data_IF_605233074642
#
_entry.id   IF_605233074642
#
_cell.length_a   1.000
_cell.length_b   1.000
_cell.length_c   1.000
_cell.angle_alpha   90.00
_cell.angle_beta   90.00
_cell.angle_gamma   90.00
#
_symmetry.space_group_name_H-M   'P 1'
#
loop_
_entity.id
_entity.type
_entity.pdbx_description
1 polymer ?
#
# COMPACT_ATOMS: atom_id res chain seq x y z
N UNK A 1 -22.34 -22.18 13.35
CA UNK A 1 -21.00 -22.21 13.41
C UNK A 1 -20.66 -21.29 13.97
N UNK A 2 -19.57 -21.18 14.68
CA UNK A 2 -19.09 -19.86 15.34
C UNK A 2 -18.14 -18.96 14.01
N UNK A 3 -17.92 -17.83 13.84
CA UNK A 3 -17.18 -17.22 12.85
C UNK A 3 -15.64 -17.62 13.39
N UNK A 4 -15.36 -18.02 11.92
CA UNK A 4 -13.30 -17.86 11.63
C UNK A 4 -12.96 -16.52 12.11
N UNK A 5 -11.75 -16.22 12.91
CA UNK A 5 -11.42 -15.26 12.55
C UNK A 5 -11.35 -14.29 11.81
N UNK A 6 -11.12 -14.62 10.39
CA UNK A 6 -11.14 -13.88 9.39
C UNK A 6 -12.43 -13.18 8.73
N UNK A 7 -13.43 -13.80 9.55
CA UNK A 7 -14.88 -13.31 9.26
C UNK A 7 -14.91 -12.28 10.23
N UNK A 8 -15.08 -12.32 11.11
CA UNK A 8 -14.66 -11.24 12.68
C UNK A 8 -13.90 -9.99 11.96
N UNK A 9 -12.89 -10.02 11.68
CA UNK A 9 -11.79 -9.00 11.14
C UNK A 9 -12.61 -8.23 9.66
N UNK A 10 -13.17 -9.25 8.84
CA UNK A 10 -13.77 -8.70 7.81
C UNK A 10 -14.79 -7.28 7.81
N UNK A 11 -15.43 -7.72 9.24
CA UNK A 11 -16.73 -7.01 9.45
C UNK A 11 -16.14 -5.84 10.66
N UNK A 12 -15.35 -5.69 11.58
CA UNK A 12 -14.79 -5.13 12.69
C UNK A 12 -13.59 -4.96 12.66
N UNK A 13 -12.67 -5.38 11.71
CA UNK A 13 -11.39 -5.63 12.16
C UNK A 13 -10.34 -4.99 10.88
N UNK A 14 -9.13 -5.48 10.82
CA UNK A 14 -7.99 -4.61 9.68
C UNK A 14 -8.49 -5.36 8.43
N UNK A 15 -9.04 -6.14 7.93
CA UNK A 15 -9.38 -6.25 6.88
C UNK A 15 -11.03 -5.41 6.30
N UNK A 16 -11.55 -5.00 7.27
CA UNK A 16 -12.53 -3.86 7.01
C UNK A 16 -11.52 -2.74 6.93
N UNK A 17 -10.54 -2.67 7.57
CA UNK A 17 -10.17 -1.04 7.14
C UNK A 17 -9.43 -1.10 6.03
N UNK A 18 -8.90 -2.25 6.02
CA UNK A 18 -7.96 -2.37 4.19
C UNK A 18 -9.33 -2.24 3.31
N UNK A 19 -10.50 -2.84 3.34
CA UNK A 19 -11.68 -2.75 2.52
C UNK A 19 -12.13 -1.52 2.21
N UNK A 20 -11.88 -0.90 3.12
CA UNK A 20 -12.34 1.05 3.37
C UNK A 20 -11.80 1.69 2.63
N UNK A 21 -10.80 1.23 1.68
CA UNK A 21 -9.65 1.68 0.91
C UNK A 21 -9.96 1.90 -0.31
N UNK A 22 -10.94 1.35 -0.72
CA UNK A 22 -11.24 0.56 -1.82
C UNK A 22 -11.63 1.51 -2.63
N UNK A 23 -11.26 1.94 -4.07
CA UNK A 23 -11.78 3.00 -4.85
C UNK A 23 -11.05 3.47 -5.61
N UNK A 24 -11.36 4.40 -6.75
CA UNK A 24 -10.22 5.31 -7.26
C UNK A 24 -9.90 6.43 -6.87
N UNK A 25 -8.71 6.92 -6.35
CA UNK A 25 -7.78 8.15 -5.55
C UNK A 25 -7.36 8.82 -7.25
N UNK A 26 -6.96 10.32 -6.94
CA UNK A 26 -6.98 11.28 -7.47
C UNK A 26 -5.79 12.04 -6.65
N UNK A 27 -4.84 12.33 -6.79
CA UNK A 27 -3.93 13.53 -6.20
C UNK A 27 -2.83 13.96 -6.85
N UNK A 28 -1.64 14.77 -5.48
CA UNK A 28 -0.54 15.11 -6.31
C UNK A 28 0.68 14.71 -5.59
N UNK A 29 1.24 14.16 -5.99
CA UNK A 29 2.76 13.09 -5.20
C UNK A 29 4.09 15.03 -5.39
N UNK A 30 4.58 14.86 -4.48
CA UNK A 30 5.69 15.88 -4.30
C UNK A 30 6.88 14.82 -4.22
N UNK A 31 8.00 15.40 -4.58
CA UNK A 31 9.42 14.61 -4.64
C UNK A 31 10.47 15.47 -4.26
N UNK A 32 11.37 15.14 -3.21
CA UNK A 32 12.41 15.61 -2.52
C UNK A 32 13.86 14.55 -2.64
N UNK A 33 14.64 15.17 -3.16
CA UNK A 33 16.04 14.32 -3.40
C UNK A 33 16.96 14.69 -3.07
N UNK A 34 16.65 16.29 -1.84
CA UNK A 34 17.84 16.71 -0.78
C UNK A 34 16.09 17.37 0.18
N UNK A 35 16.92 17.02 1.57
CA UNK A 35 16.19 17.74 2.47
C UNK A 35 15.57 19.51 2.14
N UNK A 36 14.22 19.33 2.47
CA UNK A 36 12.93 20.80 2.16
C UNK A 36 13.41 21.29 0.76
N UNK A 37 14.00 20.72 -0.33
CA UNK A 37 14.27 21.16 -1.50
C UNK A 37 13.03 20.50 -2.47
N UNK A 38 11.95 20.73 -2.97
CA UNK A 38 11.00 20.45 -4.09
C UNK A 38 11.56 19.80 -5.14
N UNK A 39 11.46 18.99 -5.82
CA UNK A 39 12.40 18.31 -6.68
C UNK A 39 11.34 18.06 -7.77
N UNK A 40 10.01 17.84 -7.41
CA UNK A 40 8.78 17.95 -8.64
C UNK A 40 7.67 17.88 -7.82
N UNK A 41 6.79 18.03 -8.50
CA UNK A 41 5.54 18.08 -8.25
C UNK A 41 4.35 17.74 -9.31
N UNK A 42 3.72 16.24 -9.07
CA UNK A 42 3.17 16.15 -10.10
C UNK A 42 1.89 15.41 -9.30
N UNK A 43 0.58 15.45 -10.66
CA UNK A 43 -0.77 14.44 -10.44
C UNK A 43 -0.19 13.00 -10.41
N UNK A 44 -1.16 12.45 -9.86
CA UNK A 44 -0.87 11.09 -9.23
C UNK A 44 -2.59 10.76 -9.30
N UNK A 45 -2.69 9.14 -9.80
CA UNK A 45 -3.54 8.30 -9.94
C UNK A 45 -3.64 7.09 -9.50
N UNK A 46 -4.45 6.35 -8.47
CA UNK A 46 -4.11 5.39 -7.74
C UNK A 46 -5.59 4.64 -7.89
N UNK A 47 -5.53 3.43 -7.87
CA UNK A 47 -6.79 2.16 -7.87
C UNK A 47 -6.31 1.18 -6.64
N UNK A 48 -7.71 1.39 -5.93
CA UNK A 48 -7.70 0.23 -4.86
C UNK A 48 -8.21 -0.80 -4.95
N UNK A 49 -8.24 -2.36 -5.02
CA UNK A 49 -9.19 -3.08 -5.27
C UNK A 49 -9.01 -4.61 -4.21
N UNK A 50 -9.58 -5.18 -4.07
CA UNK A 50 -9.63 -6.46 -3.33
C UNK A 50 -9.47 -7.41 -4.05
N UNK A 51 -7.90 -8.07 -3.70
CA UNK A 51 -7.94 -9.85 -4.29
C UNK A 51 -8.16 -11.00 -3.17
N UNK A 52 -8.45 -12.30 -3.92
CA UNK A 52 -9.24 -13.16 -2.85
C UNK A 52 -9.78 -13.19 -1.97
N UNK A 53 -11.29 -12.68 -1.90
CA UNK A 53 -12.56 -12.67 -1.54
C UNK A 53 -11.89 -11.62 0.15
N UNK A 54 -11.09 -10.41 -0.25
CA UNK A 54 -10.58 -9.25 0.51
C UNK A 54 -9.47 -9.62 1.58
N UNK A 55 -9.09 -10.73 1.26
CA UNK A 55 -7.79 -10.66 1.99
C UNK A 55 -6.48 -10.05 2.00
N UNK A 56 -6.18 -9.31 0.63
CA UNK A 56 -4.96 -8.50 0.26
C UNK A 56 -5.81 -7.53 -0.37
N UNK A 57 -5.00 -6.72 -0.30
CA UNK A 57 -5.39 -5.14 -1.15
C UNK A 57 -4.43 -4.74 -2.06
N UNK A 58 -4.79 -4.99 -3.29
CA UNK A 58 -4.07 -4.16 -4.31
C UNK A 58 -4.03 -2.95 -4.99
N UNK A 59 -3.20 -2.39 -4.46
CA UNK A 59 -3.14 -0.19 -4.60
C UNK A 59 -1.87 -0.57 -6.26
N UNK A 60 -2.66 0.12 -7.09
CA UNK A 60 -1.82 0.09 -8.51
C UNK A 60 -1.78 2.34 -8.60
N UNK A 61 -0.48 2.82 -8.77
CA UNK A 61 -0.67 3.82 -9.54
C UNK A 61 0.01 4.15 -10.60
N UNK A 62 -0.06 5.25 -11.01
CA UNK A 62 0.36 5.95 -12.57
C UNK A 62 0.67 7.79 -11.98
N UNK A 63 2.01 8.18 -12.28
CA UNK A 63 2.34 9.02 -12.21
C UNK A 63 3.39 9.87 -13.23
N UNK A 64 3.58 10.97 -12.92
CA UNK A 64 4.78 11.41 -13.67
C UNK A 64 6.16 12.05 -12.81
N UNK A 65 7.77 11.98 -13.16
CA UNK A 65 8.59 12.69 -12.20
C UNK A 65 9.39 13.16 -13.53
N UNK A 66 9.25 14.75 -13.51
CA UNK A 66 10.31 15.56 -14.18
C UNK A 66 9.64 15.50 -16.01
N UNK A 67 8.20 15.13 -15.72
CA UNK A 67 7.38 14.50 -17.12
C UNK A 67 7.91 13.15 -17.58
N UNK A 68 8.74 12.04 -17.17
CA UNK A 68 8.57 11.31 -17.18
C UNK A 68 7.68 9.74 -16.57
N UNK A 69 6.89 9.23 -17.20
CA UNK A 69 5.90 8.59 -16.64
C UNK A 69 6.29 7.40 -15.77
N UNK A 70 6.15 7.10 -14.50
CA UNK A 70 6.27 5.99 -13.52
C UNK A 70 4.99 4.98 -13.30
N UNK A 71 5.27 4.07 -13.12
CA UNK A 71 3.61 3.16 -12.57
C UNK A 71 4.82 2.27 -11.19
N UNK A 72 3.77 1.93 -10.35
CA UNK A 72 4.02 0.60 -9.05
C UNK A 72 2.64 0.12 -8.86
N UNK A 73 2.83 -0.36 -8.11
CA UNK A 73 2.17 -1.33 -7.52
C UNK A 73 2.26 -1.85 -6.19
N UNK A 74 1.25 -2.24 -5.00
CA UNK A 74 1.42 -2.53 -4.06
C UNK A 74 0.48 -3.12 -3.32
N UNK A 75 1.44 -4.83 -2.58
CA UNK A 75 0.06 -5.76 -2.62
C UNK A 75 -0.01 -5.58 -0.97
N UNK A 76 -0.97 -5.17 0.08
CA UNK A 76 -1.06 -5.12 1.04
C UNK A 76 -1.90 -6.24 2.11
N UNK A 77 -1.92 -6.75 3.05
CA UNK A 77 -2.47 -7.84 3.68
C UNK A 77 -2.36 -7.30 5.52
N UNK A 78 -2.89 -8.22 5.87
CA UNK A 78 -2.91 -8.26 7.44
C UNK A 78 -3.21 -9.64 7.87
N UNK A 79 -1.70 -10.03 8.50
CA UNK A 79 -1.51 -11.47 9.13
C UNK A 79 -2.11 -11.74 10.27
N UNK A 80 -3.55 -12.30 10.70
CA UNK A 80 -4.05 -12.46 11.79
C UNK A 80 -3.10 -13.95 12.52
N UNK A 81 -2.13 -14.50 12.18
CA UNK A 81 -1.35 -15.41 12.72
C UNK A 81 -0.41 -15.27 13.76
N UNK A 82 0.55 -13.98 13.06
CA UNK A 82 1.56 -12.99 13.89
C UNK A 82 0.91 -11.98 13.75
N UNK A 83 -0.16 -10.79 13.65
CA UNK A 83 -0.55 -10.26 14.01
C UNK A 83 -0.17 -8.72 13.45
N UNK A 84 0.40 -8.94 12.04
CA UNK A 84 1.48 -8.01 11.80
C UNK A 84 0.72 -7.35 10.33
N UNK A 85 0.85 -6.44 9.83
CA UNK A 85 0.92 -5.42 8.48
C UNK A 85 1.52 -5.77 7.68
N UNK A 86 1.81 -6.08 6.38
CA UNK A 86 2.65 -6.84 5.49
C UNK A 86 2.74 -5.77 3.89
N UNK A 87 3.23 -5.67 3.23
CA UNK A 87 3.42 -5.17 2.37
C UNK A 87 4.50 -5.63 1.44
N UNK A 88 4.30 -5.93 0.01
CA UNK A 88 5.39 -6.06 -1.17
C UNK A 88 5.18 -5.35 -1.90
N UNK A 89 6.60 -4.05 -2.49
CA UNK A 89 5.83 -2.69 -3.12
C UNK A 89 6.91 -3.19 -4.57
N UNK A 90 6.75 -2.68 -5.53
CA UNK A 90 7.45 -2.91 -7.21
C UNK A 90 6.88 -1.50 -7.52
N UNK A 91 8.28 -0.59 -8.14
CA UNK A 91 7.66 0.64 -9.18
C UNK A 91 8.73 0.44 -10.47
N UNK A 92 8.86 1.07 -11.00
CA UNK A 92 9.66 1.59 -12.21
C UNK A 92 10.58 2.65 -12.07
N UNK A 93 10.40 3.17 -10.85
CA UNK A 93 11.38 4.76 -10.41
C UNK A 93 12.50 4.46 -9.62
N UNK A 94 11.67 3.81 -7.77
CA UNK A 94 12.55 3.13 -7.30
C UNK A 94 13.19 2.00 -7.06
N UNK A 95 12.79 1.16 -7.14
CA UNK A 95 12.46 -0.65 -6.91
C UNK A 95 13.70 -0.87 -8.52
N UNK A 96 13.08 -0.52 -9.70
CA UNK A 96 14.19 -1.13 -10.53
C UNK A 96 13.30 -2.58 -11.05
N UNK A 97 14.40 -3.75 -10.54
CA UNK A 97 13.93 -5.35 -10.80
C UNK A 97 13.79 -6.07 -9.39
N UNK A 98 14.14 -4.93 -8.15
CA UNK A 98 13.95 -5.66 -6.93
C UNK A 98 12.11 -5.12 -6.78
N UNK A 99 12.39 -6.09 -5.54
CA UNK A 99 10.68 -6.27 -4.62
C UNK A 99 11.58 -5.89 -3.21
N UNK A 100 10.45 -5.05 -2.75
CA UNK A 100 10.53 -4.30 -1.67
C UNK A 100 9.78 -5.26 -0.57
N UNK A 101 10.20 -5.55 0.33
CA UNK A 101 9.35 -6.66 1.96
C UNK A 101 9.32 -5.00 2.66
N UNK A 102 7.60 -5.60 3.20
CA UNK A 102 7.81 -4.89 4.41
C UNK A 102 6.31 -5.19 5.72
N UNK A 103 7.06 -5.06 6.56
CA UNK A 103 5.94 -5.50 7.77
C UNK A 103 6.30 -4.36 8.72
N UNK A 104 5.07 -4.56 9.73
CA UNK A 104 4.77 -4.09 10.89
C UNK A 104 3.95 -3.63 11.61
N UNK A 105 3.46 -3.14 12.59
CA UNK A 105 2.46 -2.91 13.55
C UNK A 105 0.71 -2.08 13.05
N UNK A 106 -0.31 -2.49 13.76
CA UNK A 106 -0.85 -1.10 13.47
C UNK A 106 -1.10 -0.29 14.56
N UNK A 107 -1.30 0.85 14.01
CA UNK A 107 -1.57 2.24 14.54
C UNK A 107 -3.04 2.19 15.38
N UNK A 108 -3.32 3.38 15.78
CA UNK A 108 -4.91 3.76 16.30
C UNK A 108 -5.42 4.47 15.14
N UNK A 109 -5.15 4.48 13.82
CA UNK A 109 -5.58 5.27 12.77
C UNK A 109 -5.12 4.52 11.56
N UNK A 110 -4.31 3.59 11.38
CA UNK A 110 -3.90 2.23 10.23
C UNK A 110 -2.99 1.43 10.18
N UNK A 111 -1.72 1.89 9.94
CA UNK A 111 -0.20 0.51 10.02
C UNK A 111 0.76 1.61 9.76
N UNK A 112 1.69 0.76 10.61
CA UNK A 112 3.17 1.23 10.22
C UNK A 112 4.17 0.16 9.97
N UNK A 113 4.68 0.51 9.01
CA UNK A 113 5.70 -0.75 8.28
C UNK A 113 6.97 -0.18 8.31
N UNK A 114 8.16 -1.10 8.06
CA UNK A 114 9.29 -0.64 7.51
C UNK A 114 9.88 -1.78 6.66
N UNK A 115 10.00 -1.16 5.23
CA UNK A 115 10.72 -2.12 4.57
C UNK A 115 12.20 -2.40 4.36
N UNK A 116 12.93 -3.58 3.96
CA UNK A 116 14.23 -3.78 3.73
C UNK A 116 14.14 -4.24 2.47
N UNK A 117 15.61 -3.76 2.27
CA UNK A 117 16.17 -4.50 0.88
C UNK A 117 16.91 -5.39 1.17
N UNK A 118 17.23 -6.56 0.54
CA UNK A 118 17.76 -7.85 0.94
C UNK A 118 19.04 -7.56 1.89
#
# INVERSE_FOLDING_TARGET
>A
MSKSKFEISKESGQHLRLAALVGSWDGRTRTWFEKDILADESPMRGKITLLMDGRFLNYEYEGTLNGKPYEGRMTWSYDLGNEKCQCSWIDTFHMGTAIMHSEGSETGNGFSVTGQYG
#
